data_IF_067639866032
#
_entry.id   IF_067639866032
#
_cell.length_a   1.000
_cell.length_b   1.000
_cell.length_c   1.000
_cell.angle_alpha   90.00
_cell.angle_beta   90.00
_cell.angle_gamma   90.00
#
_symmetry.space_group_name_H-M   'P 1'
#
loop_
_entity.id
_entity.type
_entity.pdbx_description
1 polymer ?
#
# COMPACT_ATOMS: atom_id res chain seq x y z
N UNK A 1 -22.99 -39.76 15.08
CA UNK A 1 -23.73 -38.14 15.65
C UNK A 1 -23.31 -37.11 14.67
N UNK A 2 -23.89 -37.12 13.66
CA UNK A 2 -23.08 -35.02 13.38
C UNK A 2 -21.95 -34.67 13.12
N UNK A 3 -21.80 -35.11 12.04
CA UNK A 3 -21.00 -34.55 10.69
C UNK A 3 -21.24 -33.18 10.38
N UNK A 4 -20.56 -32.23 11.32
CA UNK A 4 -20.87 -30.79 11.18
C UNK A 4 -19.56 -30.06 9.87
N UNK A 5 -20.34 -30.12 8.68
CA UNK A 5 -19.03 -29.47 7.67
C UNK A 5 -20.18 -28.18 7.58
N UNK A 6 -19.44 -27.20 8.26
CA UNK A 6 -19.67 -25.77 8.25
C UNK A 6 -19.22 -25.57 6.66
N UNK A 7 -20.47 -25.70 6.19
CA UNK A 7 -20.09 -24.92 4.53
C UNK A 7 -19.72 -23.46 4.48
N UNK A 8 -18.57 -22.81 4.58
CA UNK A 8 -18.14 -21.51 4.06
C UNK A 8 -19.68 -20.95 3.36
N UNK A 9 -20.00 -20.08 4.09
CA UNK A 9 -21.15 -19.49 4.04
C UNK A 9 -20.69 -18.72 2.41
N UNK A 10 -21.19 -18.14 1.06
CA UNK A 10 -20.75 -18.01 -0.25
C UNK A 10 -20.74 -16.63 0.49
N UNK A 11 -19.28 -16.40 0.34
CA UNK A 11 -18.58 -14.67 0.72
C UNK A 11 -19.38 -13.86 -0.47
N UNK A 12 -20.45 -12.92 0.19
CA UNK A 12 -21.17 -11.93 -0.14
C UNK A 12 -20.40 -11.12 -1.06
N UNK A 13 -20.63 -10.65 -2.52
CA UNK A 13 -19.40 -9.29 -3.22
C UNK A 13 -19.62 -8.06 -1.95
N UNK A 14 -19.82 -8.11 -1.30
CA UNK A 14 -20.09 -6.89 -0.48
C UNK A 14 -19.33 -7.18 0.58
N UNK A 15 -19.21 -8.58 1.75
CA UNK A 15 -17.96 -9.06 2.03
C UNK A 15 -16.49 -8.98 1.74
N UNK A 16 -16.20 -8.83 0.30
CA UNK A 16 -15.61 -8.93 -0.57
C UNK A 16 -14.44 -7.22 -0.43
N UNK A 17 -15.04 -6.68 0.43
CA UNK A 17 -14.69 -4.71 0.47
C UNK A 17 -13.74 -4.88 1.93
N UNK A 18 -14.53 -5.41 2.70
CA UNK A 18 -14.28 -5.61 4.13
C UNK A 18 -12.98 -6.26 4.36
N UNK A 19 -12.70 -5.05 5.64
CA UNK A 19 -10.95 -5.39 5.71
C UNK A 19 -10.45 -4.34 7.21
N UNK A 20 -9.14 -5.17 7.17
CA UNK A 20 -8.46 -4.30 8.77
C UNK A 20 -9.08 -4.66 9.86
N UNK A 21 -8.70 -3.46 10.82
CA UNK A 21 -8.79 -3.63 12.39
C UNK A 21 -10.73 -3.82 12.48
N UNK A 22 -11.91 -3.86 13.37
CA UNK A 22 -12.76 -3.56 13.14
C UNK A 22 -12.93 -2.68 14.73
N UNK A 23 -11.96 -1.76 14.94
CA UNK A 23 -12.04 -0.78 15.72
C UNK A 23 -12.72 0.33 14.64
N UNK A 24 -13.43 1.06 15.18
CA UNK A 24 -14.22 2.41 14.75
C UNK A 24 -13.41 3.62 14.56
N UNK A 25 -13.20 3.95 13.44
CA UNK A 25 -12.91 4.91 12.64
C UNK A 25 -10.84 4.28 13.03
N UNK A 26 -10.38 3.05 13.07
CA UNK A 26 -8.93 3.19 12.46
C UNK A 26 -8.80 2.72 11.45
N UNK A 27 -9.57 2.30 10.59
CA UNK A 27 -9.93 2.09 9.26
C UNK A 27 -10.69 2.83 8.40
N UNK A 28 -10.31 3.25 7.18
CA UNK A 28 -10.97 3.41 6.27
C UNK A 28 -12.53 3.56 6.20
N UNK A 29 -13.51 4.16 6.48
CA UNK A 29 -14.95 4.33 6.59
C UNK A 29 -15.35 3.13 5.46
N UNK A 30 -14.95 3.11 4.31
CA UNK A 30 -15.18 2.12 3.19
C UNK A 30 -14.67 1.16 3.32
N UNK A 31 -14.17 0.79 4.01
CA UNK A 31 -13.32 -0.92 4.32
C UNK A 31 -14.36 -1.28 5.51
N UNK A 32 -15.74 -1.31 6.50
CA UNK A 32 -15.88 -1.92 7.13
C UNK A 32 -17.90 -1.16 7.16
N UNK A 33 -18.49 -0.35 7.30
CA UNK A 33 -19.37 0.33 7.20
C UNK A 33 -20.25 1.17 5.92
N UNK A 34 -19.73 1.62 5.24
CA UNK A 34 -19.92 2.49 4.05
C UNK A 34 -19.54 2.47 2.57
N UNK A 35 -20.11 1.24 2.29
CA UNK A 35 -19.68 0.84 0.71
C UNK A 35 -20.07 1.96 -0.51
N UNK A 36 -18.95 2.58 -0.82
CA UNK A 36 -18.92 4.00 -1.58
C UNK A 36 -18.71 3.29 -3.57
N UNK A 37 -19.84 3.79 -4.17
CA UNK A 37 -19.75 3.32 -5.42
C UNK A 37 -18.12 3.52 -6.39
N UNK A 38 -17.51 4.74 -5.70
CA UNK A 38 -16.24 4.89 -6.37
C UNK A 38 -14.84 3.63 -5.86
N UNK A 39 -15.52 2.87 -4.82
CA UNK A 39 -14.39 1.60 -5.13
C UNK A 39 -14.74 0.79 -5.90
N UNK A 40 -14.13 0.07 -5.96
CA UNK A 40 -14.44 -1.48 -7.22
C UNK A 40 -13.19 -2.17 -7.13
N UNK A 41 -13.69 -3.32 -7.66
CA UNK A 41 -12.62 -4.73 -7.20
C UNK A 41 -10.98 -4.41 -7.29
N UNK A 42 -10.67 -3.84 -8.19
CA UNK A 42 -9.24 -3.55 -8.72
C UNK A 42 -8.69 -2.15 -7.58
N UNK A 43 -9.70 -1.82 -6.76
CA UNK A 43 -9.40 -1.22 -5.67
C UNK A 43 -8.38 -1.91 -4.38
N UNK A 44 -9.52 -2.89 -4.06
CA UNK A 44 -9.27 -3.79 -3.08
C UNK A 44 -8.54 -4.72 -3.38
N UNK A 45 -8.39 -4.98 -4.73
CA UNK A 45 -6.92 -5.54 -5.33
C UNK A 45 -5.35 -5.13 -4.72
N UNK A 46 -5.64 -3.96 -5.87
CA UNK A 46 -4.59 -3.13 -5.20
C UNK A 46 -4.02 -2.61 -3.95
N UNK A 47 -4.91 -2.68 -3.03
CA UNK A 47 -4.94 -1.82 -1.23
C UNK A 47 -4.43 -3.80 -0.80
N UNK A 48 -4.57 -4.91 -1.39
CA UNK A 48 -4.24 -5.75 -0.57
C UNK A 48 -3.11 -6.03 -1.10
N UNK A 49 -2.32 -5.91 -1.99
CA UNK A 49 -0.82 -5.79 -3.16
C UNK A 49 0.13 -4.87 -1.78
N UNK A 50 -0.68 -3.56 -1.77
CA UNK A 50 0.19 -2.41 -0.87
C UNK A 50 0.22 -2.82 0.31
N UNK A 51 -0.48 -3.55 1.07
CA UNK A 51 -0.23 -3.85 2.32
C UNK A 51 0.44 -4.80 2.71
N UNK A 52 0.62 -5.64 1.48
CA UNK A 52 1.57 -7.21 2.17
C UNK A 52 2.88 -6.52 1.35
N UNK A 53 2.92 -5.96 0.92
CA UNK A 53 4.25 -4.85 0.91
C UNK A 53 4.30 -4.57 1.83
N UNK A 54 3.88 -3.76 2.67
CA UNK A 54 4.22 -3.09 3.67
C UNK A 54 4.50 -3.52 5.01
N UNK A 55 3.41 -4.46 5.25
CA UNK A 55 3.78 -5.37 6.47
C UNK A 55 5.19 -6.09 6.28
N UNK A 56 5.63 -6.87 4.97
CA UNK A 56 6.73 -7.67 4.65
C UNK A 56 7.99 -6.53 4.56
N UNK A 57 8.20 -5.69 4.33
CA UNK A 57 9.15 -5.00 3.96
C UNK A 57 9.68 -3.60 4.48
N UNK A 58 8.40 -2.65 5.45
CA UNK A 58 8.42 -1.63 5.81
C UNK A 58 8.46 -1.94 7.36
N UNK A 59 6.92 -2.11 7.90
CA UNK A 59 6.93 -2.48 9.31
C UNK A 59 8.07 -2.90 10.25
N UNK A 60 8.77 -4.31 9.82
CA UNK A 60 9.87 -4.52 10.21
C UNK A 60 11.11 -3.52 10.98
N UNK A 61 10.88 -3.04 9.67
CA UNK A 61 12.75 -2.62 9.25
C UNK A 61 12.50 -0.86 9.64
N UNK A 62 11.16 -0.76 9.38
CA UNK A 62 11.21 1.06 9.56
C UNK A 62 12.15 2.13 10.55
N UNK A 63 11.66 1.28 11.94
CA UNK A 63 12.18 1.47 13.51
C UNK A 63 13.64 1.70 13.00
N UNK A 64 14.36 0.64 12.97
CA UNK A 64 15.90 0.02 12.91
C UNK A 64 16.71 1.47 12.08
N UNK A 65 16.03 1.28 10.76
CA UNK A 65 16.44 2.60 9.90
C UNK A 65 16.15 3.83 9.91
N UNK A 66 15.39 4.81 10.77
CA UNK A 66 15.10 5.89 11.39
C UNK A 66 16.26 5.93 12.47
N UNK A 67 16.55 4.62 13.97
CA UNK A 67 16.96 4.82 14.66
C UNK A 67 18.29 5.13 14.48
N UNK A 68 19.39 4.14 13.38
CA UNK A 68 20.70 4.75 13.01
C UNK A 68 20.89 5.74 12.14
N UNK A 69 19.81 6.31 11.51
CA UNK A 69 20.06 8.08 10.52
C UNK A 69 20.13 8.76 11.73
N UNK A 70 19.57 8.66 13.18
CA UNK A 70 19.69 9.80 14.55
C UNK A 70 21.24 9.34 14.82
N UNK A 71 21.52 8.17 15.00
CA UNK A 71 23.14 7.86 15.08
C UNK A 71 23.92 8.46 14.41
N UNK A 72 23.85 8.51 13.03
CA UNK A 72 24.80 9.40 12.11
C UNK A 72 23.74 10.01 10.91
N UNK A 73 23.44 11.39 11.53
CA UNK A 73 22.79 12.48 10.78
C UNK A 73 23.24 12.14 8.95
N UNK A 74 24.38 12.37 8.83
CA UNK A 74 24.97 12.60 7.73
C UNK A 74 25.14 11.25 6.60
N UNK A 75 25.06 9.82 7.59
CA UNK A 75 25.05 8.76 6.75
C UNK A 75 23.28 8.64 6.66
N UNK A 76 23.32 8.20 5.37
CA UNK A 76 22.27 7.67 4.85
C UNK A 76 21.76 5.93 5.01
N UNK A 77 21.60 5.60 5.47
CA UNK A 77 21.73 3.64 6.14
C UNK A 77 20.57 3.06 5.83
N UNK A 78 19.49 3.57 5.58
CA UNK A 78 18.76 3.20 4.50
C UNK A 78 19.05 2.34 2.89
N UNK A 79 18.85 0.97 2.40
CA UNK A 79 19.54 0.62 1.41
C UNK A 79 18.40 1.20 0.50
N UNK A 80 17.96 2.36 -0.06
CA UNK A 80 16.93 2.56 -0.71
C UNK A 80 16.97 2.49 -2.21
N UNK A 81 18.25 1.99 -2.22
CA UNK A 81 18.22 1.24 -4.23
C UNK A 81 17.60 0.33 -4.21
N UNK A 82 17.69 -0.70 -3.20
CA UNK A 82 17.75 -2.47 -3.06
C UNK A 82 16.35 -2.23 -3.36
N UNK A 83 15.47 -1.38 -1.79
CA UNK A 83 14.35 -1.16 -1.32
C UNK A 83 13.33 -0.45 -2.58
N UNK A 84 13.84 0.65 -2.98
CA UNK A 84 12.98 0.79 -3.74
C UNK A 84 12.92 -0.06 -5.53
N UNK A 85 13.75 -0.84 -5.45
CA UNK A 85 13.57 -1.92 -6.67
C UNK A 85 12.73 -3.25 -6.82
N UNK A 86 12.65 -3.51 -4.84
CA UNK A 86 11.75 -4.42 -4.76
C UNK A 86 10.65 -3.80 -5.17
N UNK A 87 10.23 -2.38 -4.51
CA UNK A 87 8.75 -1.62 -4.31
C UNK A 87 8.63 -1.54 -5.70
N UNK A 88 8.84 -1.14 -6.45
CA UNK A 88 9.18 -1.65 -8.33
C UNK A 88 8.69 -2.51 -8.88
N UNK A 89 9.80 -3.83 -8.28
CA UNK A 89 9.11 -5.03 -8.76
C UNK A 89 7.96 -5.76 -8.56
N UNK A 90 7.42 -5.25 -7.19
CA UNK A 90 6.45 -5.77 -6.34
C UNK A 90 4.98 -4.91 -6.69
N UNK A 91 5.53 -4.00 -7.80
CA UNK A 91 4.09 -2.66 -8.78
C UNK A 91 3.46 -1.93 -7.25
N UNK A 92 4.18 -1.64 -6.59
CA UNK A 92 4.09 -0.59 -5.36
C UNK A 92 5.14 0.87 -5.16
N UNK A 93 5.72 1.24 -6.47
CA UNK A 93 6.56 2.57 -6.66
C UNK A 93 6.17 2.58 -8.12
N UNK A 94 5.83 3.89 -7.91
CA UNK A 94 5.35 4.60 -9.23
C UNK A 94 4.43 4.50 -9.97
N UNK A 95 3.28 3.64 -9.52
CA UNK A 95 1.93 2.87 -10.03
C UNK A 95 1.04 3.98 -10.46
N UNK A 96 1.46 5.56 -10.29
CA UNK A 96 0.71 6.83 -11.12
C UNK A 96 1.03 6.39 -12.36
N UNK A 97 2.68 6.17 -13.06
CA UNK A 97 2.64 6.28 -14.19
C UNK A 97 2.70 5.76 -15.07
N UNK A 98 2.64 5.39 -16.33
CA UNK A 98 2.79 4.29 -17.38
C UNK A 98 3.69 3.98 -17.66
N UNK A 99 3.92 2.31 -17.99
CA UNK A 99 4.93 1.74 -17.95
C UNK A 99 6.18 2.51 -19.15
N UNK A 100 5.73 2.52 -19.72
CA UNK A 100 6.34 3.60 -20.86
C UNK A 100 7.53 4.30 -20.33
N UNK A 101 7.20 4.94 -19.33
CA UNK A 101 8.16 6.32 -17.90
C UNK A 101 8.64 5.11 -17.11
N UNK A 102 8.82 3.86 -17.03
CA UNK A 102 8.98 2.97 -16.22
C UNK A 102 8.42 3.46 -14.67
N UNK A 103 6.93 3.68 -14.92
CA UNK A 103 6.06 3.50 -13.90
C UNK A 103 5.19 1.54 -13.94
N UNK A 104 4.90 1.87 -12.66
CA UNK A 104 3.95 0.18 -12.65
C UNK A 104 2.88 0.41 -12.07
N UNK A 105 1.64 0.69 -13.76
CA UNK A 105 0.01 0.78 -13.32
C UNK A 105 -0.36 -0.27 -12.72
N UNK A 106 -1.44 -0.44 -11.49
CA UNK A 106 -2.14 -1.11 -11.32
C UNK A 106 -3.17 -1.89 -12.44
N UNK A 107 -3.58 -3.28 -12.37
CA UNK A 107 -4.50 -3.56 -13.49
C UNK A 107 -5.58 -2.85 -13.53
N UNK A 108 -6.30 -2.55 -14.28
CA UNK A 108 -7.48 -1.48 -14.85
C UNK A 108 -7.42 -0.46 -14.31
N UNK A 109 -5.84 0.11 -14.45
CA UNK A 109 -5.64 1.36 -14.72
C UNK A 109 -5.51 2.57 -13.20
N UNK A 110 -4.73 3.85 -13.33
CA UNK A 110 -4.86 4.98 -11.88
C UNK A 110 -5.71 5.79 -11.97
N UNK A 111 -6.44 6.08 -11.07
CA UNK A 111 -7.48 6.81 -10.65
C UNK A 111 -7.05 7.38 -9.37
N UNK A 112 -7.90 8.60 -9.44
CA UNK A 112 -7.65 9.12 -7.57
C UNK A 112 -7.62 8.57 -6.19
N UNK A 113 -8.87 7.52 -6.75
CA UNK A 113 -9.27 5.97 -4.88
C UNK A 113 -7.82 5.35 -5.21
N UNK A 114 -7.07 4.95 -6.32
CA UNK A 114 -6.24 4.39 -6.05
C UNK A 114 -4.86 5.20 -5.42
N UNK A 115 -4.94 6.48 -5.90
CA UNK A 115 -4.10 7.57 -4.70
C UNK A 115 -4.19 7.47 -3.49
N UNK A 116 -5.28 7.65 -2.90
CA UNK A 116 -5.75 7.56 -2.14
C UNK A 116 -5.74 6.06 -1.11
N UNK A 117 -5.39 5.29 -1.64
CA UNK A 117 -5.09 3.83 -1.20
C UNK A 117 -3.73 3.58 -0.45
N UNK A 118 -3.07 4.22 -1.70
CA UNK A 118 -1.25 3.98 -1.69
C UNK A 118 -0.91 4.57 -0.66
N UNK A 119 -1.32 6.20 -0.49
CA UNK A 119 -0.63 7.23 0.54
C UNK A 119 -1.26 6.25 2.04
N UNK A 120 -2.84 5.98 2.13
CA UNK A 120 -3.10 5.35 3.22
C UNK A 120 -2.03 4.42 3.67
N UNK A 121 -2.08 3.24 2.67
CA UNK A 121 -1.41 1.93 3.10
C UNK A 121 -0.26 2.09 3.07
N UNK A 122 0.98 3.17 2.28
CA UNK A 122 2.33 3.45 3.21
C UNK A 122 2.39 4.26 3.99
N UNK A 123 1.47 5.05 4.41
CA UNK A 123 1.29 5.91 5.56
C UNK A 123 1.38 5.21 7.01
N UNK A 124 1.00 3.85 6.88
CA UNK A 124 1.20 2.59 8.06
C UNK A 124 2.37 2.46 8.18
N UNK A 125 3.53 2.56 7.62
CA UNK A 125 5.15 2.65 7.88
C UNK A 125 5.26 3.31 8.90
N UNK A 126 4.76 4.45 9.84
CA UNK A 126 4.79 5.34 10.25
C UNK A 126 6.12 5.87 10.47
N UNK A 127 6.53 6.26 9.06
CA UNK A 127 7.64 6.88 8.83
C UNK A 127 7.88 8.08 8.07
N UNK A 128 7.63 9.57 8.32
CA UNK A 128 7.24 10.48 7.08
C UNK A 128 8.70 10.42 6.32
N UNK A 129 10.05 9.77 6.69
CA UNK A 129 11.03 9.42 5.78
C UNK A 129 10.41 8.59 4.68
N UNK A 130 10.27 7.22 4.72
CA UNK A 130 9.89 6.53 3.87
C UNK A 130 8.41 7.45 3.11
N UNK A 131 7.84 7.47 3.42
CA UNK A 131 6.70 8.28 3.03
C UNK A 131 6.55 9.55 2.10
N UNK A 132 7.82 9.90 2.55
CA UNK A 132 8.44 11.15 1.55
C UNK A 132 9.14 10.56 0.05
N UNK A 133 9.72 9.17 0.62
CA UNK A 133 10.60 8.68 -0.58
C UNK A 133 9.17 7.95 -1.48
N UNK A 134 8.30 7.53 -1.36
CA UNK A 134 7.49 7.07 -2.50
C UNK A 134 6.54 8.57 -3.37
N UNK A 135 6.00 9.32 -2.20
CA UNK A 135 5.40 10.51 -2.85
C UNK A 135 6.15 11.42 -3.71
N UNK A 136 7.31 11.52 -2.84
CA UNK A 136 8.05 12.99 -3.77
C UNK A 136 8.46 12.95 -5.31
N UNK A 137 8.44 11.80 -6.16
CA UNK A 137 8.18 11.09 -6.85
C UNK A 137 7.12 11.55 -7.55
N UNK A 138 5.82 11.69 -6.92
CA UNK A 138 4.55 12.66 -7.67
C UNK A 138 4.57 13.93 -7.30
N UNK A 139 5.41 14.53 -6.88
CA UNK A 139 5.28 16.15 -7.01
C UNK A 139 6.18 16.64 -7.93
N UNK A 140 7.31 15.93 -8.80
CA UNK A 140 7.96 16.23 -9.66
C UNK A 140 7.54 15.77 -10.82
N UNK A 141 7.44 16.37 -11.93
CA UNK A 141 7.37 15.96 -13.63
C UNK A 141 8.35 14.25 -13.75
N UNK A 142 7.26 14.00 -14.38
CA UNK A 142 8.02 12.26 -14.60
C UNK A 142 9.41 11.85 -14.72
N UNK A 143 9.66 10.90 -13.65
CA UNK A 143 11.28 10.46 -13.51
C UNK A 143 11.47 9.82 -15.41
N UNK A 144 12.09 10.79 -16.83
CA UNK A 144 12.55 10.08 -17.46
C UNK A 144 14.15 9.92 -17.52
N UNK A 145 14.07 8.71 -17.30
CA UNK A 145 15.44 8.01 -17.02
C UNK A 145 16.28 7.90 -17.99
#
# INVERSE_FOLDING_TARGET
SFCTLLALAPTTMADTFKYGEPVVYSEPSWYQFFESPYYEPKHVAFRGKVRAFVEAELVPHVAEWEERHIENPNGFEMPIRDFLRKAYKAGVFAPQWPEKYGGTPPEGGWDAFMDLIWIDEIGRSQSAGVFSAFTIITMALPLVL
#
